data_IF_342497795966
#
_entry.id   IF_342497795966
#
_cell.length_a   1.000
_cell.length_b   1.000
_cell.length_c   1.000
_cell.angle_alpha   90.00
_cell.angle_beta   90.00
_cell.angle_gamma   90.00
#
_symmetry.space_group_name_H-M   'P 1'
#
loop_
_entity.id
_entity.type
_entity.pdbx_description
1 polymer ?
#
# COMPACT_ATOMS: atom_id res chain seq x y z
N UNK A 1 16.44 -27.38 10.14
CA UNK A 1 16.20 -26.03 9.39
C UNK A 1 16.22 -25.36 10.81
N UNK A 2 17.34 -24.31 10.44
CA UNK A 2 17.26 -23.10 11.07
C UNK A 2 16.06 -21.83 11.27
N UNK A 3 15.62 -21.62 11.99
CA UNK A 3 14.97 -20.70 12.08
C UNK A 3 15.48 -19.28 12.07
N UNK A 4 16.14 -18.33 11.25
CA UNK A 4 16.38 -17.63 11.39
C UNK A 4 15.93 -16.47 11.78
N UNK A 5 16.01 -16.11 13.29
CA UNK A 5 14.72 -14.74 13.43
C UNK A 5 15.50 -13.59 12.79
N UNK A 6 14.68 -12.94 12.31
CA UNK A 6 15.11 -11.41 11.98
C UNK A 6 15.08 -10.80 12.57
N UNK A 7 16.29 -10.61 13.11
CA UNK A 7 17.10 -9.44 14.03
C UNK A 7 16.89 -8.11 13.60
N UNK A 8 15.56 -7.34 14.68
CA UNK A 8 15.22 -5.91 14.18
C UNK A 8 16.35 -5.09 13.96
N UNK A 9 17.75 -4.76 13.41
CA UNK A 9 18.21 -3.87 12.73
C UNK A 9 18.04 -2.47 12.42
N UNK A 10 16.96 -2.51 12.05
CA UNK A 10 16.46 -0.84 11.59
C UNK A 10 15.73 0.00 13.19
N UNK A 11 16.51 0.98 12.19
CA UNK A 11 15.82 2.22 14.01
C UNK A 11 15.11 3.15 13.07
N UNK A 12 13.98 3.59 13.76
CA UNK A 12 13.49 4.91 13.26
C UNK A 12 13.16 5.89 14.12
N UNK A 13 14.04 7.13 13.87
CA UNK A 13 13.72 8.42 14.85
C UNK A 13 12.52 9.24 14.67
N UNK A 14 11.77 9.33 15.29
CA UNK A 14 10.59 10.40 15.66
C UNK A 14 10.81 11.27 16.69
N UNK A 15 10.28 12.49 16.81
CA UNK A 15 10.33 13.49 17.20
C UNK A 15 9.20 14.40 17.85
N UNK A 16 8.61 14.34 19.22
CA UNK A 16 7.40 14.59 19.88
C UNK A 16 7.42 15.33 20.81
N UNK A 17 6.76 15.99 20.93
CA UNK A 17 6.14 17.05 22.13
C UNK A 17 5.78 16.35 23.25
N UNK A 18 6.04 16.94 24.66
CA UNK A 18 5.86 16.56 25.95
C UNK A 18 4.13 15.31 25.83
N UNK A 19 3.39 16.60 25.22
CA UNK A 19 1.95 16.37 25.46
C UNK A 19 1.51 14.72 24.38
N UNK A 20 1.86 14.55 22.67
CA UNK A 20 2.00 13.54 22.15
C UNK A 20 2.81 12.80 22.75
N UNK A 21 3.77 12.51 23.58
CA UNK A 21 4.58 11.27 24.24
C UNK A 21 3.54 10.54 25.87
N UNK A 22 3.06 11.95 26.42
CA UNK A 22 2.61 11.19 27.21
C UNK A 22 0.67 10.62 26.75
N UNK A 23 0.16 11.12 25.53
CA UNK A 23 -1.05 10.51 24.71
C UNK A 23 -0.23 9.13 24.97
N UNK A 24 0.81 9.04 23.94
CA UNK A 24 1.06 7.68 23.26
C UNK A 24 1.38 6.83 24.38
N UNK A 25 2.11 6.92 25.45
CA UNK A 25 2.59 6.03 26.75
C UNK A 25 0.92 5.94 27.44
N UNK A 26 0.13 6.23 27.62
CA UNK A 26 -1.00 6.07 27.92
C UNK A 26 -2.26 5.17 26.81
N UNK A 27 -2.05 5.53 26.09
CA UNK A 27 -2.21 4.14 24.90
C UNK A 27 -1.93 2.76 25.13
N UNK A 28 -0.42 2.82 24.86
CA UNK A 28 0.70 1.68 24.84
C UNK A 28 0.26 1.44 26.50
N UNK A 29 0.07 1.40 27.95
CA UNK A 29 -0.40 1.35 28.84
C UNK A 29 -1.75 0.11 28.66
N UNK A 30 -2.41 0.81 28.05
CA UNK A 30 -3.71 0.42 27.98
C UNK A 30 -3.92 -1.00 27.19
N UNK A 31 -3.15 -0.58 26.36
CA UNK A 31 -2.70 -1.56 25.22
C UNK A 31 -1.65 -3.23 25.82
N UNK A 32 -1.41 -2.83 26.69
CA UNK A 32 -0.60 -4.29 27.57
C UNK A 32 0.96 -4.09 26.66
N UNK A 33 1.19 -2.89 26.05
CA UNK A 33 2.36 -2.88 25.25
C UNK A 33 3.65 -1.82 25.38
N UNK A 34 4.53 -2.07 25.23
CA UNK A 34 5.53 -0.77 25.12
C UNK A 34 5.32 0.09 24.03
N UNK A 35 6.30 1.44 24.59
CA UNK A 35 5.76 2.73 23.76
C UNK A 35 5.97 2.21 21.91
N UNK A 36 7.15 1.72 22.19
CA UNK A 36 7.65 1.47 20.81
C UNK A 36 7.28 0.65 20.32
N UNK A 37 6.65 -0.92 20.54
CA UNK A 37 5.78 -2.00 20.77
C UNK A 37 3.98 -1.47 19.75
N UNK A 38 3.45 -0.78 20.91
CA UNK A 38 2.57 -0.08 20.45
C UNK A 38 2.18 1.08 18.92
N UNK A 39 3.63 1.65 19.15
CA UNK A 39 3.94 2.88 17.84
C UNK A 39 4.17 2.46 16.73
N UNK A 40 5.13 1.09 16.58
CA UNK A 40 5.06 0.60 15.78
C UNK A 40 4.02 -0.41 15.06
N UNK A 41 3.23 -1.12 15.57
CA UNK A 41 2.04 -2.05 15.34
C UNK A 41 1.09 -0.70 14.65
N UNK A 42 0.62 0.28 15.85
CA UNK A 42 -0.10 1.09 14.96
C UNK A 42 0.25 1.83 13.85
N UNK A 43 1.35 2.07 13.31
CA UNK A 43 2.03 2.78 12.65
C UNK A 43 1.77 1.55 11.26
N UNK A 44 2.62 0.34 11.58
CA UNK A 44 2.60 -0.85 10.07
C UNK A 44 0.66 -0.88 9.95
N UNK A 45 -0.31 -0.84 10.95
CA UNK A 45 -1.42 -1.12 10.59
C UNK A 45 -1.70 0.39 9.21
N UNK A 46 -1.67 1.54 9.77
CA UNK A 46 -2.03 2.25 8.85
C UNK A 46 -1.31 2.39 7.45
N UNK A 47 -0.05 1.95 7.96
CA UNK A 47 1.11 1.73 6.30
C UNK A 47 -0.40 0.37 5.40
N UNK A 48 -0.41 -0.55 5.96
CA UNK A 48 -1.00 -1.06 5.76
C UNK A 48 -1.71 -1.43 5.05
N UNK A 49 -3.04 -0.28 5.51
CA UNK A 49 -4.40 0.12 5.06
C UNK A 49 -4.20 1.63 3.57
N UNK A 50 -3.07 2.37 3.53
CA UNK A 50 -2.75 3.14 3.08
C UNK A 50 -2.19 1.99 1.71
N UNK A 51 -1.33 1.44 1.55
CA UNK A 51 -0.93 0.73 0.96
C UNK A 51 -1.79 -0.27 0.14
N UNK A 52 -2.97 -0.88 0.93
CA UNK A 52 -3.92 -1.70 0.42
C UNK A 52 -5.14 -0.51 -0.52
N UNK A 53 -5.80 0.57 -0.18
CA UNK A 53 -5.87 1.35 -0.93
C UNK A 53 -5.62 1.47 -1.70
N UNK A 54 -3.91 1.68 -2.21
CA UNK A 54 -3.66 2.05 -3.81
C UNK A 54 -3.27 1.42 -4.22
N UNK A 55 -2.86 -0.07 -3.97
CA UNK A 55 -2.61 -1.93 -5.00
C UNK A 55 -3.61 -2.10 -5.25
N UNK A 56 -5.26 -2.23 -4.43
CA UNK A 56 -5.62 -3.14 -4.58
C UNK A 56 -7.08 -2.19 -5.21
N UNK A 57 -7.57 -3.14 -6.20
CA UNK A 57 -8.56 -2.90 -7.38
C UNK A 57 -9.95 -3.80 -6.85
N UNK A 58 -11.06 -2.90 -5.86
CA UNK A 58 -12.43 -3.63 -5.69
C UNK A 58 -12.90 -3.37 -6.50
N UNK A 59 -13.41 -4.46 -7.30
CA UNK A 59 -14.54 -4.32 -8.32
C UNK A 59 -16.35 -4.57 -7.80
N UNK A 60 -17.21 -4.12 -7.82
CA UNK A 60 -18.76 -4.85 -8.25
C UNK A 60 -18.82 -5.54 -9.13
N UNK A 61 -20.03 -6.34 -8.91
CA UNK A 61 -20.37 -7.47 -9.55
C UNK A 61 -20.41 -7.02 -11.01
N UNK A 62 -21.15 -6.15 -11.40
CA UNK A 62 -20.84 -5.69 -12.78
C UNK A 62 -19.76 -5.21 -13.40
N UNK A 63 -19.24 -4.69 -12.58
CA UNK A 63 -17.37 -4.12 -13.21
C UNK A 63 -16.64 -5.66 -13.32
N UNK A 64 -16.91 -5.93 -12.39
CA UNK A 64 -16.31 -7.76 -12.41
C UNK A 64 -16.90 -8.27 -13.42
N UNK A 65 -17.98 -8.81 -14.21
CA UNK A 65 -17.92 -9.05 -15.24
C UNK A 65 -17.52 -8.89 -16.43
N UNK A 66 -17.56 -7.40 -16.86
CA UNK A 66 -16.57 -7.03 -17.43
C UNK A 66 -15.39 -6.87 -17.98
N UNK A 67 -14.73 -7.00 -16.24
CA UNK A 67 -12.85 -6.90 -16.27
C UNK A 67 -12.41 -8.29 -17.04
N UNK A 68 -13.39 -9.54 -16.08
CA UNK A 68 -13.44 -10.54 -16.59
C UNK A 68 -13.80 -11.03 -17.84
N UNK A 69 -14.68 -10.48 -18.74
CA UNK A 69 -15.21 -10.77 -20.42
C UNK A 69 -14.01 -10.23 -21.13
N UNK A 70 -13.59 -8.77 -20.56
CA UNK A 70 -12.30 -8.56 -21.17
C UNK A 70 -10.50 -9.26 -20.98
N UNK A 71 -10.79 -9.54 -19.73
CA UNK A 71 -9.35 -10.48 -20.09
C UNK A 71 -9.53 -12.37 -20.90
N UNK A 72 -10.84 -12.87 -20.99
CA UNK A 72 -11.58 -14.13 -21.36
C UNK A 72 -11.07 -13.89 -23.48
N UNK A 73 -12.02 -12.55 -23.55
CA UNK A 73 -12.27 -12.25 -24.65
C UNK A 73 -11.60 -10.82 -25.29
N UNK A 74 -9.94 -10.82 -24.92
CA UNK A 74 -9.71 -9.27 -25.29
C UNK A 74 -10.33 -8.64 -26.83
N UNK A 75 -10.60 -7.27 -26.62
CA UNK A 75 -11.02 -6.37 -27.63
C UNK A 75 -9.76 -5.81 -28.05
N UNK A 76 -10.22 -6.40 -29.67
CA UNK A 76 -9.14 -5.46 -30.53
C UNK A 76 -8.88 -3.53 -30.40
N UNK A 77 -7.30 -3.35 -30.55
CA UNK A 77 -7.86 -2.26 -29.93
C UNK A 77 -7.81 -1.28 -30.73
N UNK A 78 -8.69 0.07 -29.99
CA UNK A 78 -9.26 0.70 -31.04
C UNK A 78 -7.94 2.04 -32.01
N UNK A 79 -9.30 2.41 -32.98
CA UNK A 79 -8.26 3.39 -33.99
C UNK A 79 -7.97 4.57 -33.04
N UNK A 80 -7.85 4.97 -31.69
CA UNK A 80 -7.40 5.74 -31.44
C UNK A 80 -6.67 5.01 -30.25
N UNK A 81 -6.31 4.32 -29.93
CA UNK A 81 -5.36 3.54 -28.89
C UNK A 81 -4.06 3.43 -29.56
N UNK A 82 -4.39 2.70 -30.51
CA UNK A 82 -3.16 2.86 -32.33
C UNK A 82 -2.93 3.87 -32.60
N UNK A 83 -2.92 5.32 -32.79
CA UNK A 83 -2.83 6.30 -32.83
C UNK A 83 -1.93 6.91 -31.57
N UNK A 84 -2.52 6.96 -29.97
CA UNK A 84 -1.99 7.07 -29.26
C UNK A 84 -0.40 6.47 -29.01
N UNK A 85 -0.51 4.82 -29.40
CA UNK A 85 0.87 4.19 -29.44
C UNK A 85 1.98 4.89 -30.14
N UNK A 86 1.67 4.89 -31.54
CA UNK A 86 2.44 5.73 -32.47
C UNK A 86 3.36 6.66 -32.62
N UNK A 87 2.25 8.04 -31.57
CA UNK A 87 2.69 9.21 -31.25
C UNK A 87 3.55 8.61 -30.08
N UNK A 88 3.20 7.87 -28.84
CA UNK A 88 4.08 7.67 -27.64
C UNK A 88 5.62 7.43 -27.78
N UNK A 89 5.38 6.61 -29.16
CA UNK A 89 6.55 5.81 -30.11
C UNK A 89 7.56 6.79 -30.68
N UNK A 90 7.23 7.79 -30.98
CA UNK A 90 7.96 8.86 -31.60
C UNK A 90 8.29 9.99 -30.30
N UNK A 91 7.68 10.42 -29.37
CA UNK A 91 8.42 10.99 -28.46
C UNK A 91 9.12 10.81 -27.55
N UNK A 92 9.20 9.17 -26.49
CA UNK A 92 9.91 8.83 -25.92
C UNK A 92 11.33 7.92 -26.99
N UNK A 93 11.45 7.74 -28.45
CA UNK A 93 13.05 7.42 -28.77
C UNK A 93 13.51 8.91 -29.32
N UNK A 94 13.47 10.35 -28.44
CA UNK A 94 14.16 11.11 -28.10
C UNK A 94 15.03 11.43 -27.42
#
# INVERSE_FOLDING_TARGET
>A
MANTETVKQERMHIRLDTLSKLKLERAAAYAHKSLSEFVLGQALNAADEVIHENETLTLNEVDWEVFLDALENPPEPSTKLKQAFAEHKKRVRR
#
